data_IF_495586570520
#
_entry.id   IF_495586570520
#
_cell.length_a   1.000
_cell.length_b   1.000
_cell.length_c   1.000
_cell.angle_alpha   90.00
_cell.angle_beta   90.00
_cell.angle_gamma   90.00
#
_symmetry.space_group_name_H-M   'P 1'
#
loop_
_entity.id
_entity.type
_entity.pdbx_description
1 polymer ?
#
# COMPACT_ATOMS: atom_id res chain seq x y z
N UNK A 1 32.97 -2.15 -19.67
CA UNK A 1 32.93 -1.29 -18.05
C UNK A 1 32.11 -1.95 -17.43
N UNK A 2 32.85 -1.59 -15.91
CA UNK A 2 32.40 -2.06 -15.39
C UNK A 2 31.20 -1.54 -14.28
N UNK A 3 30.31 -2.46 -14.33
CA UNK A 3 28.74 -2.52 -13.52
C UNK A 3 28.71 -2.48 -12.24
N UNK A 4 28.22 -2.16 -11.43
CA UNK A 4 27.94 -2.37 -10.41
C UNK A 4 26.39 -2.48 -9.60
N UNK A 5 26.03 -4.08 -9.76
CA UNK A 5 25.03 -5.13 -9.50
C UNK A 5 24.76 -4.90 -8.04
N UNK A 6 23.48 -4.44 -6.75
CA UNK A 6 23.44 -4.78 -5.95
C UNK A 6 23.57 -5.90 -5.03
N UNK A 7 23.83 -5.68 -4.25
CA UNK A 7 23.96 -6.68 -3.02
C UNK A 7 24.12 -6.47 -1.50
N UNK A 8 23.32 -7.23 -1.41
CA UNK A 8 22.96 -6.74 0.48
C UNK A 8 23.25 -4.90 0.68
N UNK A 9 24.32 -4.59 1.22
CA UNK A 9 24.54 -3.11 1.28
C UNK A 9 25.81 -2.90 0.94
N UNK A 10 26.32 -3.39 -0.04
CA UNK A 10 27.37 -3.09 -1.07
C UNK A 10 27.10 -3.47 -2.42
N UNK A 11 27.75 -3.26 -3.56
CA UNK A 11 27.51 -3.70 -4.46
C UNK A 11 28.90 -4.62 -5.38
N UNK A 12 28.57 -5.91 -6.03
CA UNK A 12 29.49 -6.77 -7.20
C UNK A 12 29.76 -5.86 -8.11
N UNK A 13 30.76 -5.98 -8.48
CA UNK A 13 31.48 -5.13 -9.97
C UNK A 13 31.35 -6.38 -10.97
N UNK A 14 30.95 -5.66 -12.05
CA UNK A 14 30.53 -7.47 -13.13
C UNK A 14 31.05 -6.68 -14.37
N UNK A 15 32.45 -7.31 -15.34
CA UNK A 15 32.31 -6.83 -16.72
C UNK A 15 31.77 -6.89 -17.78
N UNK A 16 31.15 -5.51 -18.14
CA UNK A 16 29.91 -5.57 -19.00
C UNK A 16 30.09 -6.16 -20.30
N UNK A 17 31.02 -6.67 -20.72
CA UNK A 17 31.92 -7.61 -21.47
C UNK A 17 31.00 -9.08 -21.97
N UNK A 18 30.39 -9.29 -20.63
CA UNK A 18 29.99 -10.84 -20.95
C UNK A 18 28.48 -11.05 -21.22
N UNK A 19 28.03 -9.77 -21.80
CA UNK A 19 26.25 -9.90 -22.20
C UNK A 19 25.93 -8.55 -22.22
N UNK A 20 24.65 -8.80 -22.67
CA UNK A 20 23.84 -7.35 -22.72
C UNK A 20 23.35 -6.48 -21.38
N UNK A 21 23.20 -5.56 -21.30
CA UNK A 21 22.88 -4.57 -20.18
C UNK A 21 20.90 -3.99 -20.21
N UNK A 22 20.37 -4.10 -19.72
CA UNK A 22 18.91 -3.88 -19.56
C UNK A 22 19.19 -2.82 -18.66
N UNK A 23 18.41 -1.56 -19.05
CA UNK A 23 17.87 -0.49 -17.88
C UNK A 23 16.65 -0.34 -18.03
N UNK A 24 16.10 0.08 -17.36
CA UNK A 24 14.53 0.84 -16.86
C UNK A 24 15.02 1.99 -17.40
N UNK A 25 13.54 2.98 -17.87
CA UNK A 25 13.67 3.84 -18.59
C UNK A 25 13.80 5.17 -17.80
N UNK A 26 14.46 6.13 -17.42
CA UNK A 26 15.10 7.21 -16.69
C UNK A 26 12.96 7.87 -17.13
N UNK A 27 12.70 8.08 -16.05
CA UNK A 27 11.15 8.99 -15.51
C UNK A 27 11.81 10.16 -14.65
N UNK A 28 11.29 11.21 -15.44
CA UNK A 28 11.55 12.77 -14.71
C UNK A 28 10.95 12.42 -13.03
N UNK A 29 11.89 13.30 -12.12
CA UNK A 29 11.64 13.14 -11.06
C UNK A 29 10.38 14.40 -10.70
N UNK A 30 9.64 14.32 -9.70
CA UNK A 30 8.35 15.10 -9.26
C UNK A 30 9.43 16.17 -8.88
N UNK A 31 9.43 17.73 -8.69
CA UNK A 31 10.38 18.83 -8.22
C UNK A 31 9.90 19.04 -6.63
N UNK A 32 8.03 19.65 -7.23
CA UNK A 32 7.16 20.18 -5.81
C UNK A 32 6.44 18.82 -5.12
N UNK A 33 6.79 17.66 -4.68
CA UNK A 33 6.35 16.64 -4.30
C UNK A 33 4.79 17.32 -3.35
N UNK A 34 4.97 17.89 -2.42
CA UNK A 34 3.89 18.21 -1.95
C UNK A 34 3.11 18.90 -2.31
N UNK A 35 2.88 19.95 -3.29
CA UNK A 35 1.98 20.85 -4.42
C UNK A 35 1.34 19.41 -5.32
N UNK A 36 2.27 18.81 -5.71
CA UNK A 36 2.13 18.08 -6.40
C UNK A 36 0.99 16.65 -6.36
N UNK A 37 1.16 16.38 -4.83
CA UNK A 37 0.37 15.39 -4.28
C UNK A 37 -1.18 16.42 -4.01
N UNK A 38 -1.19 17.54 -3.78
CA UNK A 38 -2.25 18.20 -3.38
C UNK A 38 -2.94 18.30 -4.20
N UNK A 39 -2.23 18.58 -5.87
CA UNK A 39 -2.90 18.81 -7.27
C UNK A 39 -3.59 17.28 -6.91
N UNK A 40 -3.11 16.15 -6.78
CA UNK A 40 -3.29 14.65 -7.19
C UNK A 40 -4.61 14.25 -6.71
N UNK A 41 -4.60 14.92 -5.50
CA UNK A 41 -6.03 15.17 -4.10
C UNK A 41 -7.19 15.68 -5.11
N UNK A 42 -7.10 16.63 -5.38
CA UNK A 42 -8.04 17.36 -5.90
C UNK A 42 -8.96 17.80 -6.89
N UNK A 43 -7.35 17.17 -7.70
CA UNK A 43 -8.01 16.78 -9.43
C UNK A 43 -7.76 14.84 -9.73
N UNK A 44 -8.42 14.03 -9.40
CA UNK A 44 -7.98 12.92 -9.49
C UNK A 44 -8.88 12.12 -10.42
N UNK A 45 -8.67 11.02 -11.00
CA UNK A 45 -8.97 10.68 -12.11
C UNK A 45 -10.14 9.84 -12.07
N UNK A 46 -11.00 9.71 -12.38
CA UNK A 46 -12.44 9.22 -12.30
C UNK A 46 -13.13 9.06 -11.13
N UNK A 47 -12.66 9.85 -10.15
CA UNK A 47 -13.40 10.39 -9.01
C UNK A 47 -13.81 11.72 -8.29
N UNK A 48 -14.82 11.69 -7.36
CA UNK A 48 -14.89 13.69 -7.32
C UNK A 48 -13.53 13.26 -5.87
N UNK A 49 -13.02 14.99 -6.15
CA UNK A 49 -12.00 15.12 -5.14
C UNK A 49 -12.01 15.10 -4.06
N UNK A 50 -11.01 14.78 -3.33
CA UNK A 50 -10.82 14.00 -1.85
C UNK A 50 -11.41 14.83 -0.53
N UNK A 51 -11.24 15.94 -1.02
CA UNK A 51 -12.32 17.60 -0.11
C UNK A 51 -13.50 16.88 -0.64
N UNK A 52 -14.34 16.45 -1.55
CA UNK A 52 -15.57 16.16 -0.96
C UNK A 52 -15.43 15.04 -0.41
N UNK A 53 -15.08 14.47 -0.57
CA UNK A 53 -15.15 12.67 -0.18
C UNK A 53 -14.99 12.72 1.64
N UNK A 54 -14.27 13.53 1.86
CA UNK A 54 -14.05 13.53 3.79
C UNK A 54 -15.23 14.59 4.67
N UNK A 55 -15.26 15.30 3.55
CA UNK A 55 -16.77 16.28 4.14
C UNK A 55 -18.17 15.13 4.13
N UNK A 56 -17.65 14.13 3.88
CA UNK A 56 -19.08 13.17 3.66
C UNK A 56 -18.54 11.96 5.09
N UNK A 57 -17.46 12.09 5.70
CA UNK A 57 -16.76 10.68 6.10
C UNK A 57 -16.76 11.17 7.82
N UNK A 58 -16.73 10.33 8.21
CA UNK A 58 -16.64 10.47 9.93
C UNK A 58 -15.51 9.80 10.36
N UNK A 59 -15.38 8.47 10.23
CA UNK A 59 -14.37 7.83 9.97
C UNK A 59 -13.62 7.18 9.13
N UNK A 60 -12.54 7.61 9.01
CA UNK A 60 -11.35 7.76 7.19
C UNK A 60 -10.22 5.88 8.20
N UNK A 61 -9.97 5.39 6.76
CA UNK A 61 -8.92 4.20 7.00
C UNK A 61 -7.50 5.04 6.20
N UNK A 62 -6.65 5.06 6.38
CA UNK A 62 -5.62 5.43 5.92
C UNK A 62 -4.68 4.35 5.78
N UNK A 63 -4.68 3.36 4.37
CA UNK A 63 -4.15 2.02 4.51
C UNK A 63 -3.03 2.48 3.95
N UNK A 64 -1.87 2.46 4.46
CA UNK A 64 -0.21 2.32 3.94
C UNK A 64 0.59 0.37 4.04
N UNK A 65 1.57 0.10 3.04
CA UNK A 65 2.28 -0.31 2.72
C UNK A 65 3.12 -0.93 4.09
N UNK A 66 3.62 -1.53 4.51
CA UNK A 66 4.44 -2.42 5.51
C UNK A 66 6.22 -1.51 4.97
N UNK A 67 6.68 -2.21 5.91
CA UNK A 67 8.37 -1.99 5.50
C UNK A 67 8.54 -2.53 4.31
N UNK A 68 8.08 -3.68 3.68
CA UNK A 68 9.33 -4.17 2.67
C UNK A 68 8.95 -3.61 1.54
N UNK A 69 7.57 -2.56 1.43
CA UNK A 69 7.24 -1.82 0.53
C UNK A 69 8.93 0.04 0.95
N UNK A 70 9.64 0.19 -0.56
CA UNK A 70 10.32 1.25 -0.60
C UNK A 70 8.99 2.22 -0.82
N UNK A 71 8.14 2.60 0.11
CA UNK A 71 7.16 3.71 0.13
C UNK A 71 7.59 4.94 1.31
N UNK A 72 7.72 6.00 1.06
CA UNK A 72 8.26 7.11 1.19
C UNK A 72 7.07 7.38 2.26
N UNK A 73 6.78 6.85 3.36
CA UNK A 73 5.81 6.98 4.25
C UNK A 73 6.09 8.36 5.35
N UNK A 74 7.35 8.56 5.59
CA UNK A 74 7.40 9.57 6.50
C UNK A 74 7.44 11.13 5.86
N UNK A 75 7.40 11.07 4.32
CA UNK A 75 6.84 11.84 3.47
C UNK A 75 5.57 12.21 3.11
N UNK A 76 4.99 11.17 2.90
CA UNK A 76 3.52 11.46 2.22
C UNK A 76 2.41 11.34 3.06
N UNK A 77 3.23 10.73 4.53
CA UNK A 77 1.43 10.75 5.18
C UNK A 77 1.70 12.23 6.23
N UNK A 78 2.92 13.02 6.62
CA UNK A 78 2.45 13.84 6.99
C UNK A 78 1.47 15.36 5.83
N UNK A 79 2.07 14.70 4.72
CA UNK A 79 1.40 15.69 3.58
C UNK A 79 -0.17 15.44 4.07
N UNK A 80 -0.82 14.14 3.07
CA UNK A 80 -2.21 13.40 3.68
C UNK A 80 -2.76 13.94 4.41
N UNK A 81 -2.12 13.74 5.85
CA UNK A 81 -2.65 13.96 7.04
C UNK A 81 -3.40 15.40 7.37
N UNK A 82 -2.30 16.42 6.86
CA UNK A 82 -2.51 18.05 7.13
C UNK A 82 -3.77 18.09 6.21
N UNK A 83 -3.87 17.73 4.95
CA UNK A 83 -4.44 17.86 4.19
C UNK A 83 -5.89 17.75 4.48
N UNK A 84 -6.11 16.09 5.33
CA UNK A 84 -7.01 16.03 5.56
C UNK A 84 -7.77 17.13 6.89
N UNK A 85 -6.87 17.34 7.73
CA UNK A 85 -7.24 17.87 8.86
C UNK A 85 -7.71 19.64 8.11
N UNK A 86 -7.13 20.14 7.27
CA UNK A 86 -7.54 21.34 6.85
C UNK A 86 -8.99 21.04 6.11
N UNK A 87 -9.05 19.85 5.64
CA UNK A 87 -10.36 19.91 4.99
C UNK A 87 -11.51 19.56 6.54
N UNK A 88 -10.89 19.07 7.41
CA UNK A 88 -12.02 18.80 8.43
C UNK A 88 -11.38 18.31 9.25
N UNK A 89 -11.16 18.97 10.63
CA UNK A 89 -10.25 18.19 11.71
C UNK A 89 -10.99 17.01 12.26
N UNK A 90 -12.60 17.16 12.57
CA UNK A 90 -13.06 16.29 13.38
C UNK A 90 -13.43 14.88 12.58
N UNK A 91 -12.22 14.55 11.78
CA UNK A 91 -11.72 12.93 11.34
C UNK A 91 -11.24 11.99 12.17
N UNK A 92 -12.13 11.06 12.49
CA UNK A 92 -11.40 9.85 13.25
C UNK A 92 -10.47 9.10 12.04
N UNK A 93 -9.29 8.96 12.55
CA UNK A 93 -8.17 8.74 11.19
C UNK A 93 -7.52 7.52 12.17
N UNK A 94 -8.00 6.44 10.94
CA UNK A 94 -7.05 4.73 11.70
C UNK A 94 -6.06 4.95 10.47
N UNK A 95 -4.28 4.62 10.92
CA UNK A 95 -3.72 4.28 10.08
C UNK A 95 -3.33 2.89 9.84
N UNK A 96 -3.48 2.11 8.84
CA UNK A 96 -4.07 0.50 8.79
C UNK A 96 -2.49 0.37 8.02
N UNK A 97 -1.41 -0.63 8.64
CA UNK A 97 0.03 -1.14 8.38
C UNK A 97 -0.85 -2.24 7.41
N UNK A 98 -1.08 -2.85 5.93
CA UNK A 98 -1.48 -3.67 5.66
C UNK A 98 -0.48 -4.84 4.94
N UNK A 99 -0.10 -5.19 5.89
CA UNK A 99 1.20 -6.57 6.15
C UNK A 99 0.86 -7.71 5.03
N UNK A 100 -0.80 -7.68 4.41
CA UNK A 100 -1.18 -9.32 4.19
C UNK A 100 -0.61 -10.25 5.22
N UNK A 101 0.30 -11.09 4.65
CA UNK A 101 0.79 -12.52 5.25
C UNK A 101 1.82 -12.21 5.65
N UNK A 102 2.39 -11.24 5.86
CA UNK A 102 3.72 -10.53 6.90
C UNK A 102 3.11 -10.41 8.42
N UNK A 103 4.43 -11.22 9.15
CA UNK A 103 4.19 -10.87 10.47
C UNK A 103 3.71 -9.41 10.89
N UNK A 104 3.63 -9.00 12.16
CA UNK A 104 2.82 -7.88 12.58
C UNK A 104 4.12 -7.02 12.74
N UNK A 105 4.55 -5.66 12.21
CA UNK A 105 5.70 -5.32 12.61
C UNK A 105 5.86 -4.67 14.26
N UNK A 106 6.81 -4.76 14.27
CA UNK A 106 7.03 -3.92 15.88
C UNK A 106 6.97 -2.58 15.81
N UNK A 107 6.92 -2.35 17.50
CA UNK A 107 6.70 -0.62 17.70
C UNK A 107 8.12 -0.29 17.03
N UNK A 108 9.03 -0.41 17.05
CA UNK A 108 10.75 0.41 16.41
C UNK A 108 10.72 0.45 14.98
N UNK A 109 10.43 -0.94 14.48
CA UNK A 109 9.75 -0.97 12.94
C UNK A 109 9.17 0.37 12.39
N UNK A 110 7.42 -0.07 12.96
CA UNK A 110 6.49 0.98 12.71
C UNK A 110 7.06 2.93 12.87
N UNK A 111 8.09 2.67 13.99
CA UNK A 111 8.55 4.46 14.03
C UNK A 111 9.79 4.61 12.94
N UNK A 112 9.93 3.52 12.33
CA UNK A 112 11.24 3.81 11.38
C UNK A 112 10.50 3.73 10.40
N UNK A 113 9.14 2.89 9.93
CA UNK A 113 8.32 3.75 8.89
C UNK A 113 7.85 5.39 9.17
N UNK A 114 7.24 5.13 9.41
CA UNK A 114 6.37 6.57 9.42
C UNK A 114 7.06 7.64 10.62
N UNK A 115 7.61 7.51 11.30
CA UNK A 115 8.57 8.36 12.11
C UNK A 115 7.66 8.49 13.96
N UNK A 116 8.60 9.09 14.68
CA UNK A 116 7.95 9.22 15.91
C UNK A 116 6.78 10.25 15.66
N UNK A 117 6.43 11.39 15.14
CA UNK A 117 5.60 12.26 15.43
C UNK A 117 4.10 11.54 15.04
N UNK A 118 4.40 10.91 13.98
CA UNK A 118 2.99 9.97 13.44
C UNK A 118 2.75 8.92 14.17
N UNK A 119 4.08 7.73 14.92
CA UNK A 119 3.32 7.31 15.46
C UNK A 119 1.75 7.50 17.06
N UNK A 120 2.93 8.67 17.86
CA UNK A 120 2.25 8.81 18.87
C UNK A 120 1.19 9.68 18.98
N UNK A 121 1.02 10.75 17.50
CA UNK A 121 -0.32 11.32 17.41
C UNK A 121 -1.17 10.65 16.86
N UNK A 122 -1.03 9.57 16.50
CA UNK A 122 -2.33 8.94 15.64
C UNK A 122 -2.61 7.33 15.92
N UNK A 123 -3.78 6.73 16.00
CA UNK A 123 -4.62 5.79 16.10
C UNK A 123 -3.29 4.84 15.18
N UNK A 124 -2.57 3.85 15.26
CA UNK A 124 -1.79 2.92 14.07
C UNK A 124 -2.02 1.63 14.36
N UNK A 125 -2.76 1.31 13.25
CA UNK A 125 -3.44 -0.42 13.52
C UNK A 125 -2.36 -1.73 12.31
N UNK A 126 -2.19 -2.51 13.23
CA UNK A 126 -1.55 -3.39 11.95
C UNK A 126 -2.22 -4.56 12.00
N UNK A 127 -2.33 -4.87 10.42
CA UNK A 127 -3.36 -5.39 9.74
C UNK A 127 -2.59 -6.78 10.30
N UNK A 128 -3.49 -8.24 10.82
CA UNK A 128 -3.27 -9.83 11.41
C UNK A 128 -4.15 -10.52 10.28
N UNK A 129 -3.61 -11.40 9.06
CA UNK A 129 -4.65 -12.18 8.74
C UNK A 129 -5.29 -13.05 9.15
N UNK A 130 -4.64 -13.71 9.94
CA UNK A 130 -4.55 -15.01 10.89
C UNK A 130 -5.46 -14.62 11.88
N UNK A 131 -5.85 -13.29 12.49
CA UNK A 131 -6.59 -13.13 13.16
C UNK A 131 -8.57 -12.85 13.02
N UNK A 132 -9.47 -14.01 13.45
CA UNK A 132 -10.66 -13.91 12.76
C UNK A 132 -11.08 -12.31 13.68
N UNK A 133 -10.90 -12.12 15.23
CA UNK A 133 -11.82 -11.14 15.79
C UNK A 133 -11.81 -9.85 15.29
N UNK A 134 -10.63 -9.99 14.38
CA UNK A 134 -10.34 -8.58 13.93
C UNK A 134 -10.87 -8.21 12.37
N UNK A 135 -11.50 -9.17 11.94
CA UNK A 135 -12.11 -9.34 10.30
C UNK A 135 -13.17 -9.22 10.53
N UNK A 136 -13.64 -9.02 9.55
CA UNK A 136 -15.29 -9.38 8.81
C UNK A 136 -15.48 -10.05 7.77
N UNK A 137 -16.11 -11.18 7.76
CA UNK A 137 -16.79 -12.13 6.74
C UNK A 137 -17.81 -11.90 6.26
N UNK A 138 -18.09 -11.55 4.98
CA UNK A 138 -18.98 -11.16 4.18
C UNK A 138 -20.20 -12.11 3.82
N UNK A 139 -19.51 -13.91 3.88
CA UNK A 139 -20.05 -14.88 3.91
C UNK A 139 -20.25 -14.18 1.89
N UNK A 140 -19.52 -14.34 1.82
CA UNK A 140 -19.55 -13.98 -0.29
C UNK A 140 -18.08 -14.06 -0.59
N UNK A 141 -18.46 -14.39 -1.90
CA UNK A 141 -17.07 -14.69 -2.68
C UNK A 141 -17.28 -13.69 -4.40
N UNK A 142 -15.86 -13.82 -4.73
CA UNK A 142 -15.36 -13.23 -6.08
C UNK A 142 -16.31 -14.21 -7.33
N UNK A 143 -16.11 -13.88 -8.55
CA UNK A 143 -16.07 -14.60 -9.79
C UNK A 143 -15.28 -15.37 -9.87
N UNK A 144 -14.05 -15.60 -8.70
CA UNK A 144 -12.82 -16.23 -8.70
C UNK A 144 -13.13 -17.67 -7.69
N UNK A 145 -14.40 -16.98 -6.91
CA UNK A 145 -14.07 -18.19 -5.63
C UNK A 145 -13.45 -17.31 -4.31
N UNK A 146 -12.54 -16.41 -4.53
CA UNK A 146 -12.09 -15.63 -3.29
C UNK A 146 -12.60 -15.07 -2.29
N UNK A 147 -13.02 -15.71 -0.95
CA UNK A 147 -13.50 -15.54 -0.04
C UNK A 147 -13.58 -14.08 0.26
N UNK A 148 -14.80 -12.76 0.53
CA UNK A 148 -14.65 -11.60 0.96
C UNK A 148 -14.30 -11.20 2.73
N UNK A 149 -13.32 -11.21 2.89
CA UNK A 149 -12.63 -11.32 4.27
C UNK A 149 -11.96 -10.36 4.63
N UNK A 150 -12.57 -9.10 5.01
CA UNK A 150 -11.23 -8.21 5.54
C UNK A 150 -10.96 -7.65 7.20
N UNK A 151 -10.29 -6.62 6.88
CA UNK A 151 -9.80 -5.93 8.30
C UNK A 151 -10.93 -5.16 8.48
N UNK A 152 -11.56 -5.50 9.97
CA UNK A 152 -12.76 -5.04 10.73
C UNK A 152 -12.76 -3.36 10.65
N UNK A 153 -11.53 -2.89 10.81
CA UNK A 153 -11.28 -0.94 11.25
C UNK A 153 -11.50 -0.33 9.76
N UNK A 154 -11.09 -1.38 8.34
CA UNK A 154 -11.30 -0.95 7.17
C UNK A 154 -12.24 -0.77 6.77
N UNK A 155 -13.06 -2.54 6.76
CA UNK A 155 -14.07 -2.22 6.16
C UNK A 155 -15.66 -1.25 6.46
N UNK A 156 -15.25 -1.26 8.28
CA UNK A 156 -16.74 -0.44 8.97
C UNK A 156 -15.73 1.34 8.95
N UNK A 157 -15.05 1.86 8.34
CA UNK A 157 -14.76 3.22 7.77
C UNK A 157 -15.53 3.90 6.88
N UNK A 158 -15.75 5.11 6.47
CA UNK A 158 -16.49 5.87 5.79
C UNK A 158 -16.13 5.88 4.69
N UNK A 159 -14.62 6.27 4.73
CA UNK A 159 -13.56 6.59 3.64
C UNK A 159 -12.16 5.71 3.81
N UNK A 160 -11.96 4.71 2.85
CA UNK A 160 -10.80 4.05 2.51
C UNK A 160 -9.81 4.59 1.68
N UNK A 161 -8.57 5.00 2.63
CA UNK A 161 -7.40 5.64 1.47
C UNK A 161 -6.40 4.82 1.48
N UNK A 162 -6.42 3.71 -0.20
CA UNK A 162 -5.05 2.86 -0.20
C UNK A 162 -3.97 4.22 -0.51
N UNK A 163 -2.64 4.47 0.62
CA UNK A 163 -1.50 5.05 0.12
C UNK A 163 -0.50 3.64 -0.76
N UNK A 164 0.09 4.54 -1.28
CA UNK A 164 1.63 2.97 -2.06
C UNK A 164 2.29 3.33 -2.99
N UNK A 165 2.95 2.77 -3.85
CA UNK A 165 3.99 2.78 -4.86
C UNK A 165 3.00 2.09 -5.97
N UNK A 166 3.36 2.22 -7.74
CA UNK A 166 2.58 1.26 -8.39
C UNK A 166 4.52 0.90 -8.83
N UNK A 167 4.65 -0.25 -8.91
CA UNK A 167 5.96 -0.91 -9.52
C UNK A 167 5.51 -2.73 -10.24
N UNK A 168 5.89 -2.46 -10.90
CA UNK A 168 5.69 -4.26 -11.89
C UNK A 168 6.26 -4.96 -10.68
N UNK A 169 4.80 -5.99 -11.17
CA UNK A 169 4.83 -7.34 -9.73
C UNK A 169 4.94 -8.32 -11.28
N UNK A 170 5.71 -9.59 -10.32
CA UNK A 170 6.05 -10.91 -11.50
C UNK A 170 4.59 -11.23 -11.87
N UNK A 171 3.63 -11.62 -10.89
CA UNK A 171 2.40 -12.21 -11.37
C UNK A 171 1.30 -11.40 -11.13
N UNK A 172 1.09 -10.03 -10.87
CA UNK A 172 -0.12 -9.49 -10.65
C UNK A 172 0.39 -8.33 -11.91
N UNK A 173 0.84 -8.36 -12.35
CA UNK A 173 1.04 -6.74 -13.60
C UNK A 173 1.52 -5.91 -12.60
N UNK A 174 1.20 -5.10 -12.15
CA UNK A 174 1.84 -3.83 -11.09
C UNK A 174 1.42 -4.14 -9.59
N UNK A 175 2.18 -3.08 -8.56
CA UNK A 175 1.38 -3.35 -7.19
C UNK A 175 0.45 -2.24 -7.30
N UNK A 176 -0.02 -1.79 -5.78
CA UNK A 176 -0.54 -0.63 -5.65
C UNK A 176 -2.09 -0.49 -5.85
N UNK A 177 -2.88 0.06 -5.91
CA UNK A 177 -4.39 0.48 -6.24
C UNK A 177 -5.24 -1.00 -5.35
N UNK A 178 -5.53 -1.86 -5.96
CA UNK A 178 -6.45 -2.75 -5.53
C UNK A 178 -5.78 -3.90 -4.74
N UNK A 179 -4.56 -3.46 -4.47
CA UNK A 179 -3.12 -4.69 -3.77
C UNK A 179 -3.18 -4.28 -2.33
N UNK A 180 -3.57 -2.84 -1.30
CA UNK A 180 -3.88 -2.55 -0.50
C UNK A 180 -4.94 -3.09 0.24
N UNK A 181 -5.86 -3.38 -0.71
CA UNK A 181 -7.11 -4.29 -0.41
C UNK A 181 -6.68 -6.39 0.09
N UNK A 182 -6.47 -6.39 -1.41
CA UNK A 182 -5.85 -8.05 -1.20
C UNK A 182 -4.86 -8.46 -2.27
N UNK A 183 -3.65 -8.51 -1.65
CA UNK A 183 -3.75 -8.97 -0.25
C UNK A 183 -3.70 -8.29 0.99
N UNK A 184 -3.88 -6.55 1.00
CA UNK A 184 -3.08 -5.70 2.17
C UNK A 184 -3.51 -5.99 3.12
N UNK A 185 -5.00 -6.06 3.56
CA UNK A 185 -5.95 -5.83 4.72
C UNK A 185 -7.09 -7.27 4.41
N UNK A 186 -6.23 -8.02 3.59
CA UNK A 186 -7.67 -9.48 3.33
C UNK A 186 -7.11 -10.59 4.78
N UNK A 187 -8.07 -11.43 4.97
CA UNK A 187 -8.16 -12.17 5.92
C UNK A 187 -7.50 -13.33 5.07
N UNK A 188 -6.63 -14.37 5.76
CA UNK A 188 -5.41 -15.62 5.21
C UNK A 188 -6.05 -15.94 4.26
N UNK A 189 -7.67 -16.81 4.36
CA UNK A 189 -8.17 -17.67 3.17
C UNK A 189 -8.58 -16.56 2.07
N UNK A 190 -8.76 -15.26 1.85
CA UNK A 190 -8.79 -14.71 0.69
C UNK A 190 -7.69 -14.69 -0.11
N UNK A 191 -6.24 -14.33 0.99
CA UNK A 191 -4.99 -14.28 0.53
C UNK A 191 -4.74 -15.46 -0.93
N UNK A 192 -4.83 -16.82 0.54
CA UNK A 192 -4.22 -17.42 -0.10
C UNK A 192 -4.79 -18.54 -1.33
N UNK A 193 -6.56 -17.91 -1.36
CA UNK A 193 -7.30 -18.08 -2.48
C UNK A 193 -6.37 -17.62 -3.71
N UNK A 194 -6.28 -15.88 -3.47
CA UNK A 194 -6.13 -15.29 -4.77
C UNK A 194 -4.82 -15.72 -5.15
N UNK A 195 -3.99 -16.36 -4.21
CA UNK A 195 -2.33 -17.39 -4.37
C UNK A 195 -2.55 -18.62 -5.16
N UNK A 196 -3.72 -18.91 -4.92
CA UNK A 196 -3.58 -20.29 -5.24
C UNK A 196 -2.93 -20.53 -6.96
N UNK A 197 -2.66 -22.34 -6.82
CA UNK A 197 -2.02 -22.35 -7.98
C UNK A 197 -2.46 -22.28 -9.52
N UNK A 198 -4.36 -22.58 -9.46
CA UNK A 198 -5.01 -22.19 -10.79
C UNK A 198 -4.92 -20.42 -10.95
N UNK A 199 -4.70 -19.84 -9.90
CA UNK A 199 -4.57 -18.15 -10.15
C UNK A 199 -3.25 -18.03 -10.74
N UNK A 200 -1.87 -18.77 -9.99
CA UNK A 200 -0.81 -18.12 -10.55
C UNK A 200 -0.28 -19.04 -11.93
N UNK A 201 -1.12 -20.48 -12.07
CA UNK A 201 -0.78 -20.85 -13.20
C UNK A 201 -1.35 -20.00 -14.41
N UNK A 202 -1.95 -19.30 -14.37
CA UNK A 202 -3.17 -18.74 -15.47
C UNK A 202 -1.86 -17.79 -16.15
N UNK A 203 -2.02 -17.96 -17.68
CA UNK A 203 -1.43 -17.69 -18.91
C UNK A 203 -1.37 -15.88 -18.75
N UNK A 204 -2.31 -15.24 -17.95
CA UNK A 204 -2.36 -13.27 -17.75
C UNK A 204 -1.60 -13.28 -16.37
N UNK A 205 -1.25 -14.31 -15.28
CA UNK A 205 -0.62 -13.66 -14.52
C UNK A 205 1.13 -13.69 -14.83
N UNK A 206 1.51 -12.78 -15.23
CA UNK A 206 2.75 -12.11 -15.88
C UNK A 206 3.25 -11.16 -15.17
N UNK A 207 4.03 -10.66 -15.32
CA UNK A 207 5.19 -9.37 -15.33
C UNK A 207 3.85 -8.16 -15.90
N UNK A 208 4.57 -6.87 -15.32
CA UNK A 208 3.44 -5.75 -15.47
C UNK A 208 4.35 -5.14 -16.28
#
# INVERSE_FOLDING_TARGET
MDINLPYGKTFIKIDSSIGEILYSKNIPKIRILEESIINSLEKPISSPPLSKLIKKSHKISLIIPDKTRAFPAKIILPIVLKYIEKNDKDKYIDIVIANGLHKPMSKDEIIELIGKNIYYNNIIINHVSDNDENQVNLNKRTSYGTPLIFNRNVYESDLKIGLGIIEPHFFAGYSGGGKSILPGVAGIEAIFKNHSYKMIGDKYSKYG
#
